data_IF_444436858727
#
_entry.id   IF_444436858727
#
_cell.length_a   1.000
_cell.length_b   1.000
_cell.length_c   1.000
_cell.angle_alpha   90.00
_cell.angle_beta   90.00
_cell.angle_gamma   90.00
#
_symmetry.space_group_name_H-M   'P 1'
#
loop_
_entity.id
_entity.type
_entity.pdbx_description
1 polymer ?
#
# COMPACT_ATOMS: atom_id res chain seq x y z
N UNK A 1 -17.89 2.08 2.82
CA UNK A 1 -16.87 2.35 1.67
C UNK A 1 -17.58 1.87 0.97
N UNK A 2 -16.90 2.89 -0.05
CA UNK A 2 -17.01 3.45 -1.72
C UNK A 2 -15.66 3.14 -2.63
N UNK A 3 -15.95 3.05 -3.83
CA UNK A 3 -14.94 3.59 -4.56
C UNK A 3 -13.57 4.17 -4.60
N UNK A 4 -14.23 5.81 -4.48
CA UNK A 4 -13.37 6.37 -3.75
C UNK A 4 -12.43 6.69 -2.58
N UNK A 5 -12.75 5.90 -1.52
CA UNK A 5 -12.36 6.03 0.01
C UNK A 5 -13.35 5.14 1.03
N UNK A 6 -12.33 5.00 1.93
CA UNK A 6 -13.08 4.59 3.16
C UNK A 6 -13.55 5.35 4.22
N UNK A 7 -14.72 5.73 5.00
CA UNK A 7 -14.74 6.37 6.03
C UNK A 7 -14.80 5.56 7.30
N UNK A 8 -14.38 6.53 8.16
CA UNK A 8 -13.43 6.17 9.22
C UNK A 8 -14.17 7.07 10.67
N UNK A 9 -14.88 6.65 11.89
CA UNK A 9 -14.82 7.75 12.57
C UNK A 9 -13.07 7.77 13.75
N UNK A 10 -13.44 9.16 13.84
CA UNK A 10 -12.19 9.40 14.68
C UNK A 10 -12.20 9.76 15.87
N UNK A 11 -13.41 9.25 16.81
CA UNK A 11 -13.76 9.62 17.67
C UNK A 11 -14.88 11.04 17.87
N UNK A 12 -15.58 10.91 18.96
CA UNK A 12 -16.42 11.96 19.18
C UNK A 12 -17.53 12.20 18.08
N UNK A 13 -17.72 10.77 18.11
CA UNK A 13 -18.64 11.46 16.28
C UNK A 13 -18.22 12.04 15.11
N UNK A 14 -16.79 12.17 15.08
CA UNK A 14 -16.71 12.52 13.99
C UNK A 14 -15.81 11.57 12.85
N UNK A 15 -16.15 12.29 11.81
CA UNK A 15 -16.26 10.91 10.56
C UNK A 15 -15.50 11.83 10.08
N UNK A 16 -14.19 10.85 9.49
CA UNK A 16 -13.21 11.80 8.06
C UNK A 16 -13.25 10.54 7.13
N UNK A 17 -12.42 10.79 6.41
CA UNK A 17 -12.09 9.63 5.22
C UNK A 17 -10.77 9.67 4.91
N UNK A 18 -10.09 8.47 4.19
CA UNK A 18 -9.15 7.79 3.64
C UNK A 18 -9.21 7.86 2.27
N UNK A 19 -9.10 8.53 1.56
CA UNK A 19 -8.89 8.42 -0.06
C UNK A 19 -8.31 7.38 -0.46
N UNK A 20 -8.76 6.64 -1.39
CA UNK A 20 -7.88 5.54 -2.30
C UNK A 20 -6.74 5.96 -2.25
N UNK A 21 -6.35 6.85 -2.81
CA UNK A 21 -5.19 7.45 -3.24
C UNK A 21 -4.14 7.51 -2.08
N UNK A 22 -4.26 7.44 -0.76
CA UNK A 22 -3.95 7.59 0.60
C UNK A 22 -4.01 6.52 1.29
N UNK A 23 -4.99 5.48 0.79
CA UNK A 23 -4.91 3.93 1.59
C UNK A 23 -3.50 3.32 1.37
N UNK A 24 -3.03 3.30 -0.08
CA UNK A 24 -1.72 2.29 -0.16
C UNK A 24 -1.06 3.03 -1.44
N UNK A 25 0.22 2.61 -1.63
CA UNK A 25 1.06 3.28 -2.73
C UNK A 25 0.71 1.80 -3.80
N UNK A 26 0.53 0.87 -3.82
CA UNK A 26 0.53 0.22 -4.84
C UNK A 26 -1.01 0.33 -4.84
N UNK A 27 -1.11 0.05 -6.39
CA UNK A 27 -2.78 0.44 -6.73
C UNK A 27 -3.62 -0.79 -6.70
N UNK A 28 -4.75 -0.21 -5.49
CA UNK A 28 -5.86 -0.93 -5.49
C UNK A 28 -7.50 -0.65 -6.23
N UNK A 29 -8.07 -1.18 -6.70
CA UNK A 29 -9.25 -0.76 -7.11
C UNK A 29 -10.53 -0.76 -6.26
N UNK A 30 -10.58 -0.80 -5.04
CA UNK A 30 -11.25 -0.36 -4.13
C UNK A 30 -10.97 -0.68 -2.78
N UNK A 31 -11.59 0.10 -1.79
CA UNK A 31 -10.55 -0.16 -0.17
C UNK A 31 -10.91 -1.50 0.57
N UNK A 32 -11.64 -2.22 0.09
CA UNK A 32 -12.22 -3.68 0.61
C UNK A 32 -11.16 -4.37 0.63
N UNK A 33 -10.02 -3.89 -0.38
CA UNK A 33 -9.15 -5.18 -0.31
C UNK A 33 -7.97 -4.69 0.33
N UNK A 34 -8.22 -3.54 1.25
CA UNK A 34 -7.14 -3.33 2.87
C UNK A 34 -8.02 -3.29 3.87
N UNK A 35 -9.37 -2.72 3.93
CA UNK A 35 -9.95 -2.69 4.70
C UNK A 35 -11.54 -3.46 5.42
N UNK A 36 -12.06 -3.68 6.10
CA UNK A 36 -13.28 -4.47 6.04
C UNK A 36 -14.00 -3.10 6.88
N UNK A 37 -15.61 -3.15 6.74
CA UNK A 37 -16.33 -2.53 8.16
C UNK A 37 -16.04 -3.18 9.37
N UNK A 38 -16.23 -1.91 10.38
CA UNK A 38 -16.04 -2.32 11.62
C UNK A 38 -14.52 -2.37 12.18
N UNK A 39 -13.22 -2.85 11.21
CA UNK A 39 -12.01 -2.94 11.77
C UNK A 39 -11.76 -1.73 12.16
N UNK A 40 -10.80 -1.65 12.85
CA UNK A 40 -10.00 -0.46 13.70
C UNK A 40 -8.49 -0.83 12.72
N UNK A 41 -8.12 0.96 12.38
CA UNK A 41 -6.91 0.91 11.61
C UNK A 41 -6.33 2.00 11.80
N UNK A 42 -4.68 1.59 12.07
CA UNK A 42 -4.03 3.06 11.97
C UNK A 42 -3.99 3.72 10.84
N UNK A 43 -3.90 5.32 11.11
CA UNK A 43 -3.70 6.04 10.02
C UNK A 43 -3.09 7.38 10.93
N UNK A 44 -2.26 7.94 9.90
CA UNK A 44 -1.47 9.35 10.07
C UNK A 44 -2.83 10.90 9.60
N UNK A 45 -2.78 11.61 10.63
CA UNK A 45 -3.47 13.01 10.10
C UNK A 45 -2.26 13.25 9.19
N UNK A 46 -2.78 13.41 7.48
CA UNK A 46 -2.30 14.40 6.81
C UNK A 46 -2.51 15.55 6.42
N UNK A 47 -4.05 16.32 6.72
CA UNK A 47 -4.10 17.47 6.89
C UNK A 47 -4.88 18.15 8.10
N UNK A 48 -4.82 19.18 8.46
CA UNK A 48 -6.13 19.64 9.08
C UNK A 48 -6.67 20.79 8.38
N UNK A 49 -7.73 21.04 8.17
CA UNK A 49 -9.04 22.31 7.54
C UNK A 49 -10.18 22.96 8.67
N UNK A 50 -9.43 23.62 9.70
CA UNK A 50 -10.12 24.33 10.61
C UNK A 50 -12.00 25.08 10.28
N UNK A 51 -11.16 25.27 9.21
CA UNK A 51 -12.16 26.54 8.26
C UNK A 51 -13.50 25.68 7.83
N UNK A 52 -13.10 24.38 7.32
CA UNK A 52 -13.69 22.87 6.66
C UNK A 52 -14.41 22.34 7.69
N UNK A 53 -14.02 22.33 8.98
CA UNK A 53 -14.05 20.90 10.24
C UNK A 53 -13.61 19.57 9.82
N UNK A 54 -12.76 20.02 8.71
CA UNK A 54 -12.36 18.52 8.44
C UNK A 54 -11.13 18.31 8.51
N UNK A 55 -11.01 17.03 8.81
CA UNK A 55 -9.48 16.25 9.04
C UNK A 55 -9.02 15.53 7.95
N UNK A 56 -7.98 15.37 7.31
CA UNK A 56 -7.79 14.88 5.64
C UNK A 56 -6.37 13.16 7.10
N UNK A 57 -6.73 12.23 6.06
CA UNK A 57 -6.52 11.08 7.08
C UNK A 57 -5.49 10.09 5.58
N UNK A 58 -4.18 9.67 6.00
CA UNK A 58 -3.48 8.96 5.19
C UNK A 58 -3.40 7.40 6.08
N UNK A 59 -2.82 6.20 4.92
CA UNK A 59 -2.52 5.14 5.89
C UNK A 59 -1.58 4.36 5.05
N UNK A 60 -1.03 4.77 3.96
CA UNK A 60 -0.07 4.39 3.09
C UNK A 60 1.40 4.68 3.91
N UNK A 61 1.17 5.52 4.52
CA UNK A 61 2.93 5.39 5.37
C UNK A 61 3.46 4.56 6.20
N UNK A 62 1.99 4.52 6.75
CA UNK A 62 2.31 3.17 8.23
C UNK A 62 2.60 2.20 7.55
N UNK A 63 1.88 1.43 6.28
CA UNK A 63 2.29 0.48 5.29
C UNK A 63 4.05 0.06 4.86
N UNK A 64 4.24 1.03 5.41
CA UNK A 64 6.06 1.46 5.23
C UNK A 64 6.64 1.51 3.95
N UNK A 65 7.80 1.89 3.77
CA UNK A 65 8.54 2.26 2.35
C UNK A 65 9.08 1.48 1.43
N UNK A 66 9.69 1.33 0.24
CA UNK A 66 9.66 0.47 -0.69
C UNK A 66 11.03 -0.23 -0.05
N UNK A 67 11.98 0.07 0.79
CA UNK A 67 12.73 -0.74 1.64
C UNK A 67 12.58 -1.56 2.58
N UNK A 68 11.75 -1.13 3.41
CA UNK A 68 11.31 -1.88 4.21
C UNK A 68 10.43 -3.09 4.19
N UNK A 69 9.80 -2.72 3.40
CA UNK A 69 8.39 -4.12 2.08
C UNK A 69 9.88 -5.09 1.80
N UNK A 70 10.34 -5.10 1.06
CA UNK A 70 11.39 -6.09 0.42
C UNK A 70 12.36 -6.23 1.18
N UNK A 71 12.67 -5.87 2.13
CA UNK A 71 13.47 -6.75 3.22
C UNK A 71 13.30 -8.04 3.64
N UNK A 72 11.98 -8.29 3.48
CA UNK A 72 11.79 -9.52 3.73
C UNK A 72 11.67 -10.95 2.39
N UNK A 73 12.57 -9.82 1.57
CA UNK A 73 12.60 -10.59 0.17
C UNK A 73 14.29 -10.69 -0.55
N UNK A 74 14.31 -12.21 -1.21
CA UNK A 74 15.74 -12.54 -2.11
C UNK A 74 15.29 -12.92 -3.33
N UNK A 75 16.32 -12.56 -4.06
CA UNK A 75 15.64 -13.31 -5.53
C UNK A 75 16.21 -14.69 -5.64
N UNK A 76 15.61 -15.70 -6.26
CA UNK A 76 15.28 -17.14 -6.04
C UNK A 76 14.24 -17.99 -5.07
N UNK A 77 13.76 -16.61 -3.96
CA UNK A 77 12.50 -16.71 -3.51
C UNK A 77 11.01 -17.21 -4.63
N UNK A 78 9.98 -18.39 -3.97
CA UNK A 78 9.13 -18.44 -4.24
C UNK A 78 7.97 -17.92 -3.34
N UNK A 79 6.90 -16.85 -3.75
CA UNK A 79 6.05 -16.28 -2.57
C UNK A 79 4.65 -16.31 -3.30
N UNK A 80 3.92 -16.24 -2.66
CA UNK A 80 2.35 -15.91 -2.80
C UNK A 80 2.00 -14.38 -3.35
N UNK A 81 1.81 -13.88 -4.14
CA UNK A 81 0.73 -12.23 -4.66
C UNK A 81 -0.08 -12.27 -4.92
N UNK A 82 -0.85 -11.02 -5.18
CA UNK A 82 -1.97 -10.66 -6.18
C UNK A 82 -1.62 -9.98 -7.50
N UNK A 83 -2.22 -10.44 -8.01
CA UNK A 83 -2.84 -10.01 -9.41
C UNK A 83 -3.12 -8.50 -8.96
N UNK A 84 -2.45 -7.22 -9.18
CA UNK A 84 -3.33 -5.87 -9.23
C UNK A 84 -3.33 -4.81 -10.09
N UNK A 85 -2.72 -5.12 -11.32
CA UNK A 85 -2.89 -4.56 -12.23
C UNK A 85 -2.61 -5.12 -14.05
N UNK A 86 -2.85 -5.01 -15.11
CA UNK A 86 -2.83 -6.00 -16.28
C UNK A 86 -2.54 -4.60 -17.12
N UNK A 87 -1.38 -4.68 -17.76
CA UNK A 87 -0.99 -4.11 -18.62
C UNK A 87 -0.18 -4.69 -20.05
N UNK A 88 -0.71 -3.95 -21.22
CA UNK A 88 0.16 -5.05 -22.58
C UNK A 88 1.57 -5.38 -22.48
N UNK A 89 2.19 -4.72 -21.20
CA UNK A 89 3.36 -4.76 -21.10
C UNK A 89 3.76 -5.76 -20.06
N UNK A 90 2.62 -6.27 -19.31
CA UNK A 90 3.07 -7.04 -18.40
C UNK A 90 2.23 -7.01 -17.01
N UNK A 91 2.06 -8.37 -15.98
CA UNK A 91 1.30 -7.92 -15.06
C UNK A 91 1.78 -7.69 -13.49
N UNK A 92 1.07 -6.87 -12.84
CA UNK A 92 1.71 -5.71 -12.10
C UNK A 92 1.16 -6.95 -10.65
N UNK A 93 2.09 -7.62 -9.79
CA UNK A 93 1.84 -8.44 -8.61
C UNK A 93 2.06 -7.62 -7.33
N UNK A 94 1.21 -7.86 -6.68
CA UNK A 94 1.40 -6.65 -5.12
C UNK A 94 2.03 -8.31 -4.02
N UNK A 95 3.35 -8.28 -3.68
CA UNK A 95 3.43 -9.12 -2.74
C UNK A 95 3.52 -8.66 -1.22
N UNK A 96 4.09 -7.89 -0.88
CA UNK A 96 3.04 -6.64 0.43
C UNK A 96 2.34 -5.32 0.13
N UNK A 97 1.31 -5.02 1.11
CA UNK A 97 0.81 -3.90 0.77
C UNK A 97 1.97 -2.69 0.88
N UNK A 98 2.07 -2.00 -0.49
CA UNK A 98 3.18 -1.00 -0.72
C UNK A 98 4.41 -1.22 -1.43
N UNK A 99 3.96 -2.66 -2.15
CA UNK A 99 5.37 -3.83 -2.84
C UNK A 99 4.59 -4.46 -3.99
N UNK A 100 4.90 -3.76 -5.12
CA UNK A 100 4.48 -4.45 -6.12
C UNK A 100 5.81 -4.74 -7.27
N UNK A 101 5.76 -5.86 -7.46
CA UNK A 101 6.73 -6.32 -8.79
C UNK A 101 6.13 -6.41 -10.11
N UNK A 102 6.64 -7.12 -11.42
CA UNK A 102 6.48 -7.06 -12.40
C UNK A 102 6.63 -8.20 -12.94
N UNK A 103 5.58 -9.14 -13.66
CA UNK A 103 5.75 -10.21 -14.37
C UNK A 103 5.23 -9.97 -15.63
N UNK A 104 5.75 -10.52 -16.38
CA UNK A 104 5.60 -11.06 -18.29
C UNK A 104 4.01 -11.28 -18.12
N UNK A 105 3.25 -10.39 -19.30
CA UNK A 105 2.02 -10.68 -19.71
C UNK A 105 2.00 -12.22 -19.77
N UNK A 106 0.53 -12.54 -19.40
CA UNK A 106 0.19 -14.19 -19.30
C UNK A 106 -1.66 -13.66 -19.35
N UNK A 107 -2.03 -14.24 -20.42
CA UNK A 107 -3.59 -14.31 -21.07
C UNK A 107 -4.66 -14.64 -19.75
N UNK A 108 -4.09 -16.01 -19.08
CA UNK A 108 -4.82 -16.62 -18.27
C UNK A 108 -5.21 -15.62 -17.26
N UNK A 109 -4.38 -14.94 -16.60
CA UNK A 109 -4.45 -13.73 -15.23
C UNK A 109 -5.38 -12.58 -15.59
N UNK A 110 -6.40 -12.75 -14.26
CA UNK A 110 -7.27 -11.36 -14.08
C UNK A 110 -6.86 -10.60 -12.91
N UNK A 111 -7.10 -9.57 -12.66
CA UNK A 111 -7.13 -8.59 -11.63
C UNK A 111 -7.78 -9.43 -10.40
N UNK A 112 -6.79 -9.33 -9.32
CA UNK A 112 -7.16 -10.16 -7.90
C UNK A 112 -7.09 -11.59 -8.06
N UNK A 113 -6.11 -12.16 -9.02
CA UNK A 113 -5.59 -13.45 -9.00
C UNK A 113 -4.37 -13.51 -7.81
N UNK A 114 -4.98 -14.66 -7.20
CA UNK A 114 -3.78 -15.04 -6.22
C UNK A 114 -2.88 -15.97 -6.91
N UNK A 115 -1.58 -15.73 -7.06
CA UNK A 115 -0.44 -16.38 -7.68
C UNK A 115 1.16 -16.81 -6.74
N UNK A 116 1.09 -17.46 -7.52
CA UNK A 116 3.07 -17.95 -6.97
C UNK A 116 3.71 -17.46 -8.03
N UNK A 117 5.20 -16.77 -7.46
CA UNK A 117 5.48 -15.93 -8.15
C UNK A 117 7.23 -16.47 -7.37
N UNK A 118 7.86 -16.42 -8.46
CA UNK A 118 9.55 -16.27 -8.24
C UNK A 118 10.12 -15.35 -8.56
N UNK A 119 10.86 -14.86 -7.54
CA UNK A 119 11.25 -13.21 -7.54
C UNK A 119 12.82 -13.77 -8.63
N UNK A 120 12.79 -12.83 -9.72
CA UNK A 120 13.80 -13.42 -10.91
C UNK A 120 15.01 -12.12 -10.36
N UNK A 121 14.50 -11.10 -9.71
CA UNK A 121 15.55 -9.92 -9.07
C UNK A 121 14.86 -8.95 -8.62
N UNK A 122 15.74 -8.24 -8.22
CA UNK A 122 15.42 -7.04 -6.94
C UNK A 122 16.36 -5.71 -6.93
N UNK A 123 15.57 -4.97 -7.92
CA UNK A 123 16.42 -3.53 -8.34
C UNK A 123 16.26 -2.07 -7.51
N UNK A 124 16.19 -1.93 -6.38
CA UNK A 124 16.56 -0.98 -5.25
C UNK A 124 16.28 0.57 -6.16
N UNK A 125 17.68 0.41 -6.68
CA UNK A 125 17.81 2.25 -7.46
C UNK A 125 16.81 2.23 -8.94
N UNK A 126 15.88 1.36 -8.96
CA UNK A 126 14.71 1.89 -9.75
C UNK A 126 13.65 1.34 -9.82
N UNK A 127 13.42 0.80 -7.72
CA UNK A 127 12.28 0.77 -7.43
C UNK A 127 11.38 -0.72 -8.03
N UNK A 128 12.28 -1.52 -8.74
CA UNK A 128 11.89 -2.59 -9.72
C UNK A 128 12.14 -4.10 -9.03
N UNK A 129 10.61 -5.12 -9.12
CA UNK A 129 11.15 -6.52 -8.52
C UNK A 129 10.69 -7.05 -9.94
N UNK A 130 11.70 -7.58 -10.56
CA UNK A 130 11.18 -8.76 -11.73
C UNK A 130 10.50 -9.92 -11.14
N UNK A 131 9.82 -10.44 -11.34
CA UNK A 131 8.83 -11.95 -10.95
C UNK A 131 9.02 -12.71 -12.17
N UNK A 132 8.13 -13.92 -12.18
CA UNK A 132 7.97 -14.85 -12.77
C UNK A 132 6.90 -15.72 -12.36
N UNK A 133 5.40 -15.69 -12.97
CA UNK A 133 4.22 -16.52 -12.55
C UNK A 133 4.60 -17.48 -12.27
N UNK A 134 4.62 -18.47 -11.36
CA UNK A 134 4.71 -20.13 -11.69
C UNK A 134 3.03 -20.30 -12.24
N UNK A 135 1.95 -20.54 -10.65
CA UNK A 135 0.75 -20.66 -10.83
C UNK A 135 -0.29 -20.13 -10.48
N UNK A 136 -1.67 -19.84 -10.61
CA UNK A 136 -2.46 -19.54 -9.93
C UNK A 136 -2.94 -20.40 -8.73
N UNK A 137 -3.10 -19.76 -7.86
CA UNK A 137 -3.49 -20.06 -6.40
C UNK A 137 -4.92 -19.88 -6.17
N UNK A 138 -5.58 -20.87 -5.19
CA UNK A 138 -7.12 -20.90 -5.17
C UNK A 138 -6.97 -19.59 -4.39
N UNK A 139 -8.29 -18.78 -3.95
CA UNK A 139 -8.71 -17.49 -3.43
C UNK A 139 -8.37 -18.27 -2.13
N UNK A 140 -7.54 -17.48 -1.60
CA UNK A 140 -7.76 -16.59 0.23
C UNK A 140 -8.78 -17.13 0.99
N UNK A 141 -9.55 -17.85 1.83
CA UNK A 141 -10.36 -17.78 2.84
C UNK A 141 -10.48 -16.23 3.35
N UNK A 142 -9.00 -15.11 3.95
CA UNK A 142 -9.41 -14.03 4.30
C UNK A 142 -8.09 -13.67 4.02
N UNK A 143 -8.21 -12.02 3.91
CA UNK A 143 -7.50 -10.97 3.53
C UNK A 143 -5.87 -11.28 4.27
N UNK A 144 -4.56 -11.03 4.03
CA UNK A 144 -3.75 -11.09 5.26
C UNK A 144 -3.19 -10.02 6.40
N UNK A 145 -3.12 -9.98 7.31
CA UNK A 145 -3.32 -9.05 8.46
C UNK A 145 -2.29 -7.53 7.76
N UNK A 146 -2.16 -6.60 7.94
CA UNK A 146 -1.56 -5.30 7.43
C UNK A 146 -1.38 -5.42 8.77
N UNK A 147 0.75 -5.19 8.15
CA UNK A 147 1.76 -5.30 8.98
C UNK A 147 1.84 -3.49 8.63
N UNK A 148 1.55 -2.88 10.02
CA UNK A 148 2.42 -1.60 10.05
C UNK A 148 3.86 -1.26 10.83
N UNK A 149 4.56 -0.17 10.10
CA UNK A 149 5.84 -0.11 10.56
C UNK A 149 5.80 1.06 11.64
N UNK A 150 4.40 2.02 11.37
CA UNK A 150 4.37 3.11 12.48
C UNK A 150 2.96 2.62 12.87
N UNK A 151 2.73 3.00 14.27
CA UNK A 151 1.63 2.98 15.00
C UNK A 151 1.64 3.76 15.68
N UNK A 152 2.39 4.64 16.39
CA UNK A 152 2.26 5.48 17.25
C UNK A 152 3.80 7.14 16.93
N UNK A 153 3.36 8.13 17.55
CA UNK A 153 4.37 9.44 17.25
C UNK A 153 3.72 9.99 16.40
N UNK A 154 4.51 10.88 15.55
CA UNK A 154 4.79 11.91 14.80
C UNK A 154 5.30 11.91 13.67
N UNK A 155 5.09 11.61 12.40
CA UNK A 155 5.90 11.99 11.22
C UNK A 155 5.70 13.02 10.75
N UNK A 156 7.66 13.73 10.56
CA UNK A 156 7.80 15.20 10.03
C UNK A 156 8.05 14.79 8.65
N UNK A 157 8.10 13.69 8.36
CA UNK A 157 8.67 13.65 6.81
C UNK A 157 8.53 11.63 6.53
N UNK A 158 7.77 11.44 5.34
CA UNK A 158 8.07 10.20 4.84
C UNK A 158 8.39 10.01 3.00
N UNK A 159 9.50 9.33 2.70
CA UNK A 159 10.16 9.13 1.64
C UNK A 159 9.59 7.78 1.24
N UNK A 160 9.02 7.38 0.48
CA UNK A 160 8.68 6.30 -0.37
C UNK A 160 9.71 5.23 -0.94
N UNK A 161 10.84 5.92 -1.52
CA UNK A 161 11.63 5.72 -2.34
C UNK A 161 13.21 5.50 -1.57
N UNK A 162 13.76 4.14 -1.96
CA UNK A 162 15.24 3.75 -0.97
C UNK A 162 16.68 5.26 -1.16
N UNK A 163 16.83 5.95 -0.39
CA UNK A 163 17.66 6.79 -0.85
C UNK A 163 18.55 6.10 -2.08
N UNK A 164 19.05 7.33 -2.30
CA UNK A 164 20.04 7.33 -4.06
C UNK A 164 19.17 6.92 -5.14
N UNK A 165 17.70 5.96 -4.87
CA UNK A 165 16.83 5.80 -5.79
C UNK A 165 16.98 6.42 -7.18
N UNK A 166 17.21 6.61 -8.03
CA UNK A 166 16.94 7.39 -9.73
C UNK A 166 14.83 7.67 -9.77
N UNK A 167 14.40 6.90 -9.33
CA UNK A 167 12.55 7.40 -9.83
C UNK A 167 12.59 8.15 -8.13
N UNK A 168 11.94 9.20 -8.49
CA UNK A 168 10.75 9.70 -7.32
C UNK A 168 9.65 8.67 -7.13
N UNK A 169 9.76 8.30 -5.55
CA UNK A 169 8.67 7.90 -5.17
C UNK A 169 7.34 8.55 -5.07
N UNK A 170 6.36 8.89 -3.90
CA UNK A 170 5.59 9.48 -3.07
C UNK A 170 6.05 9.62 -1.85
N UNK A 171 6.14 11.31 -1.98
CA UNK A 171 6.71 11.75 -0.81
C UNK A 171 5.57 12.51 0.00
N UNK A 172 5.81 12.62 1.58
CA UNK A 172 4.78 13.73 2.20
C UNK A 172 5.63 14.24 3.29
N UNK A 173 5.23 15.38 3.59
CA UNK A 173 5.79 16.44 4.21
C UNK A 173 4.35 16.87 5.36
N UNK A 174 4.86 16.73 6.47
CA UNK A 174 3.86 16.46 7.64
C UNK A 174 4.02 17.71 8.70
N UNK A 175 5.10 18.68 7.76
CA UNK A 175 5.53 20.03 9.00
C UNK A 175 4.21 20.68 9.52
N UNK A 176 3.94 21.20 10.49
CA UNK A 176 3.61 22.27 11.65
C UNK A 176 2.13 21.75 11.77
N UNK A 177 1.83 20.46 11.90
CA UNK A 177 0.58 20.15 12.49
C UNK A 177 0.39 20.02 13.79
N UNK A 178 -0.21 21.21 14.20
CA UNK A 178 -0.25 21.36 16.13
C UNK A 178 0.18 19.78 16.62
N UNK A 179 0.24 19.22 17.49
CA UNK A 179 0.37 18.41 19.03
C UNK A 179 -1.64 19.13 19.25
N UNK A 180 -2.59 17.98 18.55
CA UNK A 180 -3.80 17.89 19.20
C UNK A 180 -3.83 16.71 20.35
N UNK A 181 -3.47 17.21 21.46
CA UNK A 181 -3.65 16.66 22.39
C UNK A 181 -5.59 16.16 22.63
N UNK A 182 -5.26 15.01 22.38
CA UNK A 182 -6.64 14.44 22.43
C UNK A 182 -6.99 14.17 23.97
#
# INVERSE_FOLDING_TARGET
>A
MEPFGAFVDIGCGTVSMVGIENISVSRIPHPDRRFRVGQEIYAVVSGLHPGLRRITLSHRELLGTWAENVAAFSPGMTVSGYVRGIKEYGAFIELTPNLSGLAELRPDLVEGDLVSVYLKGIFPDRMKIKLLVIDRLAPAAEPPSLRYFVTSGQLDSWQYAPEGCRKTGPESLFLGMPTAAF
#
